data_IF_438534431861
#
_entry.id   IF_438534431861
#
_cell.length_a   1.000
_cell.length_b   1.000
_cell.length_c   1.000
_cell.angle_alpha   90.00
_cell.angle_beta   90.00
_cell.angle_gamma   90.00
#
_symmetry.space_group_name_H-M   'P 1'
#
loop_
_entity.id
_entity.type
_entity.pdbx_description
1 polymer ?
#
# COMPACT_ATOMS: atom_id res chain seq x y z
N UNK A 1 -22.87 -52.18 6.83
CA UNK A 1 -22.29 -50.68 6.20
C UNK A 1 -22.96 -49.47 6.01
N UNK A 2 -22.63 -48.65 7.44
CA UNK A 2 -22.53 -47.57 7.50
C UNK A 2 -21.43 -46.72 7.49
N UNK A 3 -21.41 -46.16 6.41
CA UNK A 3 -20.26 -44.89 5.97
C UNK A 3 -20.74 -43.58 6.93
N UNK A 4 -20.26 -43.84 8.20
CA UNK A 4 -20.09 -42.38 8.45
C UNK A 4 -19.08 -41.58 8.48
N UNK A 5 -19.53 -40.98 7.16
CA UNK A 5 -18.61 -40.27 7.11
C UNK A 5 -18.05 -39.00 7.55
N UNK A 6 -16.91 -38.78 8.69
CA UNK A 6 -16.55 -38.37 9.41
C UNK A 6 -16.68 -36.49 9.69
N UNK A 7 -17.63 -36.05 10.66
CA UNK A 7 -18.34 -34.71 10.44
C UNK A 7 -16.73 -33.22 9.99
N UNK A 8 -15.84 -34.44 10.52
CA UNK A 8 -14.33 -33.22 9.90
C UNK A 8 -14.39 -33.30 8.11
N UNK A 9 -14.76 -34.12 7.34
CA UNK A 9 -14.96 -34.43 6.02
C UNK A 9 -15.99 -33.23 5.68
N UNK A 10 -17.35 -33.21 6.01
CA UNK A 10 -17.96 -32.42 5.62
C UNK A 10 -17.38 -31.13 5.83
N UNK A 11 -16.96 -30.33 6.83
CA UNK A 11 -16.49 -29.01 7.22
C UNK A 11 -15.06 -28.80 6.34
N UNK A 12 -14.82 -29.75 5.76
CA UNK A 12 -13.59 -29.75 4.87
C UNK A 12 -13.86 -29.78 3.47
N UNK A 13 -15.47 -29.69 3.19
CA UNK A 13 -16.24 -29.35 1.89
C UNK A 13 -17.13 -28.28 1.77
N UNK A 14 -17.10 -27.20 3.36
CA UNK A 14 -17.43 -25.96 3.56
C UNK A 14 -16.08 -24.88 3.41
N UNK A 15 -15.35 -25.11 2.41
CA UNK A 15 -14.23 -24.12 2.22
C UNK A 15 -14.91 -22.78 2.13
N UNK A 16 -15.47 -22.48 2.57
CA UNK A 16 -15.72 -20.98 2.87
C UNK A 16 -15.20 -20.12 3.11
N UNK A 17 -13.91 -19.95 2.24
CA UNK A 17 -13.57 -18.54 1.94
C UNK A 17 -14.29 -17.21 2.65
N UNK A 18 -15.44 -17.20 2.76
CA UNK A 18 -16.08 -16.14 3.08
C UNK A 18 -15.54 -15.76 4.65
N UNK A 19 -15.48 -17.06 5.71
CA UNK A 19 -15.46 -16.59 6.83
C UNK A 19 -13.66 -16.07 7.17
N UNK A 20 -12.85 -16.83 6.16
CA UNK A 20 -11.73 -16.21 6.19
C UNK A 20 -11.55 -14.60 5.99
N UNK A 21 -12.48 -14.25 4.83
CA UNK A 21 -12.14 -12.72 4.29
C UNK A 21 -12.49 -12.04 5.76
N UNK A 22 -13.97 -13.13 5.90
CA UNK A 22 -14.66 -11.92 7.63
C UNK A 22 -13.88 -12.19 8.52
N UNK A 23 -12.71 -12.69 9.50
CA UNK A 23 -11.99 -13.05 10.01
C UNK A 23 -10.69 -12.12 9.36
N UNK A 24 -10.06 -11.67 8.26
CA UNK A 24 -9.00 -10.90 8.48
C UNK A 24 -9.85 -9.58 8.56
N UNK A 25 -10.69 -9.38 8.01
CA UNK A 25 -11.87 -8.05 7.57
C UNK A 25 -12.05 -7.61 9.40
N UNK A 26 -12.35 -8.64 10.21
CA UNK A 26 -12.68 -8.40 11.90
C UNK A 26 -10.98 -7.69 12.62
N UNK A 27 -10.24 -8.92 12.18
CA UNK A 27 -8.84 -8.67 12.74
C UNK A 27 -8.07 -7.22 12.84
N UNK A 28 -8.53 -6.69 11.40
CA UNK A 28 -7.97 -5.39 11.11
C UNK A 28 -8.58 -4.43 11.95
N UNK A 29 -9.94 -4.12 11.30
CA UNK A 29 -10.44 -3.16 12.69
C UNK A 29 -10.41 -3.49 14.07
N UNK A 30 -10.43 -4.34 14.49
CA UNK A 30 -10.22 -4.91 16.04
C UNK A 30 -8.37 -4.44 16.32
N UNK A 31 -7.66 -5.02 15.88
CA UNK A 31 -6.43 -4.50 16.02
C UNK A 31 -6.27 -3.01 15.88
N UNK A 32 -7.25 -2.44 15.35
CA UNK A 32 -7.26 -0.77 14.84
C UNK A 32 -7.99 0.22 16.37
N UNK A 33 -8.90 -0.51 16.55
CA UNK A 33 -9.55 -0.63 17.93
C UNK A 33 -9.46 -0.36 19.12
N UNK A 34 -8.51 -1.53 18.77
CA UNK A 34 -7.15 -2.00 20.51
C UNK A 34 -6.53 -0.78 20.57
N UNK A 35 -5.69 -0.62 19.21
CA UNK A 35 -4.83 0.53 19.45
C UNK A 35 -5.04 2.42 19.52
N UNK A 36 -5.86 2.53 19.30
CA UNK A 36 -6.66 3.42 19.27
C UNK A 36 -7.11 3.88 20.70
N UNK A 37 -7.98 2.22 21.40
CA UNK A 37 -7.93 2.99 22.88
C UNK A 37 -6.90 2.93 23.93
N UNK A 38 -5.72 2.35 23.02
CA UNK A 38 -4.27 2.66 24.12
C UNK A 38 -3.17 3.87 23.57
N UNK A 39 -4.18 4.66 22.67
CA UNK A 39 -3.14 6.55 21.50
C UNK A 39 -2.19 5.41 21.01
N UNK A 40 -2.43 4.84 20.70
CA UNK A 40 -1.51 4.14 19.77
C UNK A 40 -1.76 4.15 18.33
N UNK A 41 -0.46 3.71 17.26
CA UNK A 41 -1.69 4.52 15.79
C UNK A 41 -2.24 2.66 15.31
N UNK A 42 -3.60 2.86 15.13
CA UNK A 42 -4.40 1.76 14.79
C UNK A 42 -3.74 1.45 13.46
N UNK A 43 -3.12 2.42 12.29
CA UNK A 43 -2.92 1.66 11.17
C UNK A 43 -1.51 1.21 11.64
N UNK A 44 -0.89 1.20 12.32
CA UNK A 44 0.58 0.35 12.08
C UNK A 44 -0.01 -1.00 12.87
N UNK A 45 -0.97 -1.13 14.12
CA UNK A 45 -1.18 -2.54 14.46
C UNK A 45 -1.84 -2.86 13.89
N UNK A 46 -3.08 -2.70 12.81
CA UNK A 46 -3.60 -3.66 11.80
C UNK A 46 -2.44 -3.90 10.74
N UNK A 47 -1.41 -3.04 10.72
CA UNK A 47 -0.16 -4.02 9.73
C UNK A 47 0.12 -4.69 10.57
N UNK A 48 0.62 -4.40 11.19
CA UNK A 48 1.73 -5.53 12.11
C UNK A 48 0.57 -6.80 12.98
N UNK A 49 -0.81 -6.76 12.77
CA UNK A 49 -1.65 -7.87 12.66
C UNK A 49 -1.63 -8.55 11.56
N UNK A 50 -1.10 -8.31 10.69
CA UNK A 50 -1.89 -8.51 9.16
C UNK A 50 -0.53 -9.46 8.94
N UNK A 51 0.87 -8.72 9.23
CA UNK A 51 1.81 -9.51 9.07
C UNK A 51 2.09 -10.86 10.10
N UNK A 52 1.46 -10.53 11.33
CA UNK A 52 1.92 -11.37 12.39
C UNK A 52 0.66 -12.83 11.73
N UNK A 53 -0.10 -12.30 10.91
CA UNK A 53 -0.96 -13.45 10.41
C UNK A 53 -0.54 -13.72 9.78
N UNK A 54 0.24 -13.84 9.04
CA UNK A 54 1.04 -14.80 7.83
C UNK A 54 2.56 -14.83 8.13
N UNK A 55 3.12 -15.20 9.38
CA UNK A 55 4.36 -15.79 9.60
C UNK A 55 3.88 -16.72 9.78
N UNK A 56 5.16 -17.65 8.91
CA UNK A 56 5.06 -18.97 9.10
C UNK A 56 5.17 -19.58 10.51
N UNK A 57 5.64 -18.77 11.74
CA UNK A 57 5.92 -19.48 13.23
C UNK A 57 4.75 -20.09 13.48
N UNK A 58 3.19 -19.05 13.36
CA UNK A 58 2.03 -19.11 13.35
C UNK A 58 1.06 -20.12 12.74
N UNK A 59 1.26 -21.57 12.98
CA UNK A 59 0.20 -22.95 12.40
C UNK A 59 -1.44 -22.90 12.24
N UNK A 60 -1.63 -21.17 12.10
CA UNK A 60 -2.70 -21.70 11.22
C UNK A 60 -3.03 -21.29 9.86
N UNK A 61 -3.25 -22.61 8.99
CA UNK A 61 -3.73 -22.94 7.67
C UNK A 61 -4.71 -21.76 7.63
N UNK A 62 -4.45 -21.11 6.69
CA UNK A 62 -5.73 -20.56 5.75
C UNK A 62 -5.57 -21.60 4.60
N UNK A 63 -7.01 -22.00 4.63
CA UNK A 63 -7.10 -23.00 3.55
C UNK A 63 -7.96 -22.20 1.98
N UNK A 64 -7.98 -20.66 1.69
CA UNK A 64 -8.11 -20.15 0.47
C UNK A 64 -7.48 -18.68 0.40
N UNK A 65 -5.77 -19.10 0.99
CA UNK A 65 -5.41 -17.41 0.44
C UNK A 65 -5.44 -16.86 -0.42
N UNK A 66 -5.19 -17.57 -1.65
CA UNK A 66 -5.60 -16.78 -2.79
C UNK A 66 -6.88 -15.68 -2.96
N UNK A 67 -8.40 -16.04 -2.39
CA UNK A 67 -9.04 -15.62 -2.04
C UNK A 67 -9.47 -14.58 -1.41
N UNK A 68 -8.71 -14.74 -0.11
CA UNK A 68 -8.18 -13.49 0.78
C UNK A 68 -7.15 -12.36 0.02
N UNK A 69 -6.24 -12.97 -0.85
CA UNK A 69 -5.19 -12.02 -1.41
C UNK A 69 -6.28 -11.21 -2.52
N UNK A 70 -7.53 -11.89 -3.18
CA UNK A 70 -7.83 -11.38 -4.21
C UNK A 70 -9.08 -10.26 -3.52
N UNK A 71 -9.80 -10.62 -2.58
CA UNK A 71 -10.49 -9.70 -1.87
C UNK A 71 -9.91 -8.04 -1.57
N UNK A 72 -8.69 -8.55 -0.64
CA UNK A 72 -8.08 -7.33 -0.20
C UNK A 72 -7.31 -6.72 -1.19
N UNK A 73 -6.92 -7.26 -2.71
CA UNK A 73 -6.32 -6.43 -3.51
C UNK A 73 -7.44 -5.68 -3.89
N UNK A 74 -8.68 -6.27 -4.21
CA UNK A 74 -9.77 -5.14 -4.67
C UNK A 74 -10.25 -4.50 -3.89
N UNK A 75 -10.04 -4.70 -2.24
CA UNK A 75 -10.57 -3.53 -1.18
C UNK A 75 -9.49 -2.29 -2.00
N UNK A 76 -8.31 -3.18 -1.84
CA UNK A 76 -7.38 -1.79 -1.86
C UNK A 76 -7.42 -0.80 -3.32
N UNK A 77 -7.62 -1.53 -4.04
CA UNK A 77 -7.86 -1.38 -5.68
C UNK A 77 -9.51 0.09 -5.51
N UNK A 78 -10.12 -0.75 -5.28
CA UNK A 78 -11.29 0.16 -5.00
C UNK A 78 -10.80 1.85 -3.86
N UNK A 79 -10.02 1.45 -2.95
CA UNK A 79 -9.86 2.58 -1.93
C UNK A 79 -9.01 3.46 -2.58
N UNK A 80 -8.01 3.09 -3.30
CA UNK A 80 -6.97 3.75 -3.85
C UNK A 80 -7.69 4.90 -5.18
N UNK A 81 -8.89 4.06 -5.71
CA UNK A 81 -9.38 4.44 -6.85
C UNK A 81 -10.35 5.63 -6.20
N UNK A 82 -10.95 5.55 -5.02
CA UNK A 82 -11.74 6.69 -4.39
C UNK A 82 -10.81 7.54 -3.75
N UNK A 83 -9.67 7.55 -3.15
CA UNK A 83 -8.81 8.62 -3.08
C UNK A 83 -8.58 9.30 -4.07
N UNK A 84 -8.33 8.75 -5.54
CA UNK A 84 -7.78 9.08 -6.49
C UNK A 84 -8.73 10.37 -7.13
N UNK A 85 -9.65 9.82 -7.03
CA UNK A 85 -10.81 10.45 -7.27
C UNK A 85 -11.23 11.89 -6.27
N UNK A 86 -11.62 11.39 -4.91
CA UNK A 86 -11.21 12.38 -4.12
C UNK A 86 -10.53 13.57 -3.97
N UNK A 87 -9.24 13.21 -4.59
CA UNK A 87 -8.43 14.40 -4.27
C UNK A 87 -8.30 15.05 -5.90
N UNK A 88 -8.57 14.40 -7.03
CA UNK A 88 -9.37 15.53 -7.97
C UNK A 88 -10.43 16.32 -7.85
N UNK A 89 -11.13 15.88 -7.48
CA UNK A 89 -12.68 16.30 -6.79
C UNK A 89 -11.84 18.21 -5.91
N UNK A 90 -10.99 17.70 -4.71
CA UNK A 90 -10.68 18.78 -3.78
C UNK A 90 -9.82 19.65 -4.41
N UNK A 91 -9.01 19.70 -5.81
CA UNK A 91 -7.95 20.35 -6.48
C UNK A 91 -8.59 21.48 -7.51
N UNK A 92 -8.48 22.46 -7.20
CA UNK A 92 -8.42 23.78 -8.31
C UNK A 92 -7.04 23.69 -8.52
N UNK A 93 -6.75 23.26 -10.31
CA UNK A 93 -5.48 24.14 -11.22
C UNK A 93 -5.14 25.02 -11.44
N UNK A 94 -6.15 26.43 -10.65
CA UNK A 94 -5.91 28.00 -10.86
C UNK A 94 -4.91 27.90 -9.36
N UNK A 95 -5.06 26.86 -8.17
CA UNK A 95 -4.55 27.38 -7.10
C UNK A 95 -3.44 26.58 -7.26
N UNK A 96 -3.02 25.52 -7.76
CA UNK A 96 -1.69 25.04 -8.01
C UNK A 96 -0.63 25.44 -8.92
N UNK A 97 -1.19 26.81 -9.89
CA UNK A 97 -0.55 27.41 -10.49
C UNK A 97 -0.12 28.88 -10.12
N UNK A 98 -0.90 28.88 -9.39
CA UNK A 98 -0.65 30.37 -8.12
C UNK A 98 0.66 30.50 -7.66
N UNK A 99 1.13 29.18 -7.61
CA UNK A 99 2.52 29.07 -6.55
C UNK A 99 3.08 27.65 -7.02
N UNK A 100 3.89 27.89 -8.12
CA UNK A 100 4.23 26.73 -8.93
C UNK A 100 5.87 26.75 -8.53
N UNK A 101 6.02 27.57 -7.65
CA UNK A 101 7.27 27.54 -6.48
C UNK A 101 7.52 26.45 -5.97
N UNK A 102 6.35 26.68 -5.02
CA UNK A 102 5.89 26.27 -3.45
C UNK A 102 6.11 24.85 -4.21
N UNK A 103 4.99 24.44 -5.09
CA UNK A 103 5.14 22.52 -5.58
C UNK A 103 6.17 21.93 -6.17
N UNK A 104 7.00 22.46 -6.96
CA UNK A 104 8.34 22.27 -7.09
C UNK A 104 9.73 21.94 -6.03
N UNK A 105 9.14 22.98 -5.10
CA UNK A 105 10.51 22.94 -4.20
C UNK A 105 9.99 21.46 -3.43
N UNK A 106 8.47 21.57 -3.15
CA UNK A 106 7.86 20.22 -2.47
C UNK A 106 8.28 19.50 -3.16
N UNK A 107 8.17 18.98 -4.24
CA UNK A 107 8.37 17.51 -5.11
C UNK A 107 9.78 17.29 -4.52
N UNK A 108 10.68 18.58 -5.35
CA UNK A 108 12.03 18.40 -5.10
C UNK A 108 12.66 17.74 -3.86
N UNK A 109 11.66 18.34 -2.58
CA UNK A 109 12.87 18.02 -1.11
C UNK A 109 12.06 16.54 -1.12
N UNK A 110 10.97 16.15 -1.51
CA UNK A 110 10.39 14.88 -1.13
C UNK A 110 11.26 13.60 -1.88
N UNK A 111 11.53 14.05 -3.08
CA UNK A 111 12.43 13.35 -3.89
C UNK A 111 13.59 13.09 -3.84
N UNK A 112 14.00 14.80 -3.06
CA UNK A 112 15.75 14.45 -2.71
C UNK A 112 15.71 13.81 -1.08
N UNK A 113 15.06 13.64 -0.36
CA UNK A 113 14.99 13.65 0.86
C UNK A 113 14.71 11.88 0.57
N UNK A 114 13.94 11.04 0.01
CA UNK A 114 13.95 9.55 -0.44
C UNK A 114 15.28 9.00 -1.25
N UNK A 115 15.96 10.19 -2.26
CA UNK A 115 17.26 10.00 -2.39
C UNK A 115 18.26 9.51 -1.24
N UNK A 116 18.10 10.45 -0.66
CA UNK A 116 19.02 10.73 0.25
C UNK A 116 19.34 9.52 1.78
N UNK A 117 17.73 9.15 1.79
CA UNK A 117 17.35 8.19 2.71
C UNK A 117 17.57 6.73 1.46
N UNK A 118 17.58 6.41 0.76
CA UNK A 118 18.02 5.28 0.00
C UNK A 118 19.69 5.23 -0.09
N UNK A 119 20.24 6.10 -0.26
CA UNK A 119 21.83 6.32 -0.12
C UNK A 119 22.60 5.58 1.24
N UNK A 120 22.09 6.48 2.25
CA UNK A 120 22.55 6.43 3.51
C UNK A 120 21.73 4.85 4.37
N UNK A 121 20.84 4.28 4.28
CA UNK A 121 19.89 3.09 4.39
C UNK A 121 20.88 1.81 3.63
N UNK A 122 20.58 2.01 2.25
CA UNK A 122 20.58 0.93 1.46
C UNK A 122 21.85 0.72 1.08
N UNK A 123 22.84 -0.26 1.46
CA UNK A 123 24.62 -0.10 0.89
C UNK A 123 24.80 -0.84 -0.49
N UNK A 124 23.34 -1.57 -1.32
CA UNK A 124 24.03 -1.98 -2.53
C UNK A 124 23.15 -1.15 -3.55
N UNK A 125 23.66 -0.77 -4.83
CA UNK A 125 23.04 0.07 -5.69
C UNK A 125 21.70 -0.56 -5.92
N UNK A 126 21.37 -1.68 -6.44
CA UNK A 126 20.42 -2.01 -7.29
C UNK A 126 19.57 -2.30 -6.45
N UNK A 127 19.49 -2.40 -4.60
CA UNK A 127 18.56 -1.83 -3.25
C UNK A 127 18.39 -0.51 -3.51
N UNK A 128 19.39 0.26 -3.76
CA UNK A 128 19.06 2.19 -3.70
C UNK A 128 18.42 2.52 -4.77
N UNK A 129 18.40 1.71 -5.93
CA UNK A 129 17.05 2.37 -7.19
C UNK A 129 15.93 1.83 -6.86
N UNK A 130 15.94 -0.01 -6.33
CA UNK A 130 14.57 0.07 -6.05
C UNK A 130 14.13 0.52 -5.15
N UNK A 131 14.63 1.17 -3.90
CA UNK A 131 13.78 2.09 -2.51
C UNK A 131 13.58 3.26 -3.20
N UNK A 132 14.42 3.73 -4.10
CA UNK A 132 14.00 5.57 -4.07
C UNK A 132 13.01 5.36 -5.66
N UNK A 133 13.33 4.22 -6.03
CA UNK A 133 11.96 3.95 -7.28
C UNK A 133 10.49 3.37 -6.00
N UNK A 134 10.31 3.03 -5.50
CA UNK A 134 9.00 1.98 -4.13
C UNK A 134 8.65 3.57 -4.27
N UNK A 135 8.60 4.89 -4.07
CA UNK A 135 7.45 5.49 -3.37
C UNK A 135 7.09 6.16 -4.54
N UNK A 136 6.34 5.31 -5.76
CA UNK A 136 4.84 5.69 -6.44
C UNK A 136 3.96 5.73 -5.99
N UNK A 137 3.26 4.93 -4.98
CA UNK A 137 2.09 4.81 -3.95
C UNK A 137 1.96 5.60 -2.87
N UNK A 138 1.18 6.92 -4.26
CA UNK A 138 0.75 7.92 -3.32
C UNK A 138 -0.32 8.69 -2.23
N UNK A 139 -1.15 7.01 -2.54
CA UNK A 139 -2.40 7.04 -1.56
C UNK A 139 -2.42 7.12 -0.51
N UNK A 140 -1.76 6.79 0.12
CA UNK A 140 -1.08 7.05 1.40
C UNK A 140 -0.84 8.69 2.13
N UNK A 141 0.06 9.22 1.50
CA UNK A 141 -0.26 10.86 1.83
C UNK A 141 -1.31 11.74 1.75
N UNK A 142 -2.17 11.02 0.10
CA UNK A 142 -3.03 11.91 -0.11
C UNK A 142 -4.68 11.39 0.86
N UNK A 143 -4.99 10.51 1.29
CA UNK A 143 -5.89 9.90 2.65
C UNK A 143 -5.07 10.73 3.79
N UNK A 144 -3.98 11.02 4.25
CA UNK A 144 -3.68 11.62 5.12
C UNK A 144 -3.98 13.21 4.73
N UNK A 145 -3.81 13.65 3.75
CA UNK A 145 -3.38 15.21 3.13
C UNK A 145 -5.69 15.73 3.65
N UNK A 146 -6.50 14.28 2.75
CA UNK A 146 -7.58 14.85 3.01
C UNK A 146 -8.39 14.40 4.18
N UNK A 147 -7.88 13.71 5.48
CA UNK A 147 -8.42 13.75 6.90
C UNK A 147 -8.17 14.91 7.63
N UNK A 148 -7.31 16.02 7.10
CA UNK A 148 -6.75 16.78 7.88
C UNK A 148 -8.50 18.14 8.46
N UNK A 149 -7.92 18.30 9.63
CA UNK A 149 -9.48 19.74 9.27
C UNK A 149 -9.90 20.56 8.56
N UNK A 150 -11.01 20.69 8.22
CA UNK A 150 -11.03 21.57 7.60
C UNK A 150 -10.85 22.54 7.84
N UNK A 151 -10.81 23.33 9.70
CA UNK A 151 -10.53 24.63 10.05
C UNK A 151 -8.91 25.26 9.69
N UNK A 152 -8.36 24.32 9.69
CA UNK A 152 -6.89 24.37 9.35
C UNK A 152 -6.90 25.68 7.84
N UNK A 153 -6.62 26.80 8.05
CA UNK A 153 -6.31 27.86 6.95
C UNK A 153 -5.40 27.18 5.76
N UNK A 154 -4.31 26.69 6.16
CA UNK A 154 -3.04 26.21 4.76
C UNK A 154 -3.75 25.07 4.44
N UNK A 155 -5.00 24.39 4.27
CA UNK A 155 -5.33 23.01 4.47
C UNK A 155 -5.55 22.85 2.91
N UNK A 156 -5.99 23.97 2.33
CA UNK A 156 -6.25 23.67 0.53
C UNK A 156 -4.68 23.99 -0.41
N UNK A 157 -3.69 24.30 0.16
CA UNK A 157 -2.19 24.16 0.38
C UNK A 157 -1.41 23.24 0.29
N UNK A 158 -1.80 22.58 1.25
CA UNK A 158 -1.00 21.13 1.81
C UNK A 158 -1.89 20.28 0.58
N UNK A 159 -3.41 20.22 0.27
CA UNK A 159 -3.48 19.62 -0.63
C UNK A 159 -3.50 19.30 -1.90
N UNK A 160 -3.03 20.39 -2.37
CA UNK A 160 -2.65 20.59 -4.11
C UNK A 160 -1.15 20.34 -3.68
N UNK A 161 -0.20 20.40 -2.91
CA UNK A 161 0.96 20.19 -2.65
C UNK A 161 1.18 19.00 -3.00
N UNK A 162 0.75 18.16 -1.85
CA UNK A 162 0.38 16.69 -2.14
C UNK A 162 0.14 15.94 -3.34
N UNK A 163 -0.83 16.23 -3.51
CA UNK A 163 -1.35 15.91 -5.36
C UNK A 163 -0.57 16.21 -5.98
N UNK A 164 -0.22 17.27 -6.13
CA UNK A 164 1.09 17.66 -7.01
C UNK A 164 2.10 16.97 -6.59
N UNK A 165 2.53 16.62 -5.97
CA UNK A 165 3.98 15.63 -5.39
C UNK A 165 3.36 14.15 -5.65
N UNK A 166 2.18 14.09 -5.95
CA UNK A 166 1.45 11.85 -6.41
C UNK A 166 1.98 12.22 -7.43
N UNK A 167 1.01 13.47 -8.05
CA UNK A 167 0.84 13.41 -9.39
C UNK A 167 2.12 13.27 -10.51
N UNK A 168 3.52 13.74 -9.94
CA UNK A 168 4.64 14.47 -10.41
C UNK A 168 5.32 13.34 -10.19
N UNK A 169 5.33 12.73 -8.76
CA UNK A 169 6.15 11.21 -8.46
C UNK A 169 5.71 9.96 -9.46
N UNK A 170 4.30 9.72 -9.41
CA UNK A 170 3.67 9.03 -10.64
C UNK A 170 4.03 8.54 -12.25
N UNK A 171 3.74 10.16 -12.38
CA UNK A 171 4.37 10.57 -14.08
C UNK A 171 5.98 10.35 -13.98
N UNK A 172 6.87 10.58 -13.49
CA UNK A 172 7.98 10.94 -13.88
C UNK A 172 9.11 9.79 -12.98
N UNK A 173 8.17 9.00 -11.94
CA UNK A 173 8.99 7.28 -11.84
C UNK A 173 8.14 6.48 -12.64
N UNK A 174 6.59 6.43 -12.44
CA UNK A 174 6.09 5.09 -13.09
C UNK A 174 6.65 5.33 -14.66
N UNK A 175 6.99 5.98 -15.51
CA UNK A 175 7.46 5.36 -17.00
C UNK A 175 8.54 4.80 -16.81
N UNK A 176 9.57 5.19 -15.76
CA UNK A 176 11.06 4.34 -16.37
C UNK A 176 11.49 3.04 -15.33
N UNK A 177 10.22 2.74 -14.34
CA UNK A 177 10.16 1.70 -13.85
C UNK A 177 10.39 0.45 -14.18
N UNK A 178 9.78 0.24 -15.71
CA UNK A 178 9.77 -0.92 -16.52
C UNK A 178 11.10 -1.35 -17.05
N UNK A 179 12.32 0.34 -17.42
CA UNK A 179 13.09 0.12 -17.49
C UNK A 179 14.64 -0.76 -16.90
N UNK A 180 13.97 0.39 -15.68
CA UNK A 180 15.32 0.03 -14.53
C UNK A 180 15.10 -1.34 -13.87
N UNK A 181 13.93 -1.83 -13.70
CA UNK A 181 13.36 -3.44 -13.09
C UNK A 181 14.17 -4.26 -14.31
N UNK A 182 14.38 -4.15 -15.34
CA UNK A 182 15.05 -4.93 -16.41
C UNK A 182 16.43 -4.65 -16.15
N UNK A 183 16.97 -3.34 -16.47
CA UNK A 183 18.02 -3.21 -16.26
C UNK A 183 18.82 -3.75 -15.00
N UNK A 184 18.22 -3.94 -13.79
CA UNK A 184 18.95 -4.36 -12.73
C UNK A 184 18.46 -5.64 -12.14
N UNK A 185 17.32 -6.48 -12.37
CA UNK A 185 16.67 -7.42 -12.26
C UNK A 185 16.61 -8.59 -13.31
N UNK A 186 17.03 -8.20 -14.78
CA UNK A 186 16.51 -8.91 -15.72
C UNK A 186 17.29 -10.39 -15.66
N UNK A 187 18.04 -10.45 -15.18
CA UNK A 187 19.20 -11.91 -15.50
C UNK A 187 18.41 -12.92 -14.52
N UNK A 188 17.74 -12.31 -13.34
CA UNK A 188 17.10 -13.59 -12.40
C UNK A 188 16.17 -13.84 -12.97
N UNK A 189 15.29 -14.04 -13.75
CA UNK A 189 14.45 -13.79 -14.96
C UNK A 189 15.16 -15.24 -15.46
N UNK A 190 15.57 -14.82 -16.15
CA UNK A 190 16.67 -16.02 -17.04
C UNK A 190 16.97 -17.23 -16.63
N UNK A 191 17.22 -17.16 -15.39
CA UNK A 191 17.95 -18.39 -14.56
C UNK A 191 16.84 -19.44 -14.47
N UNK A 192 15.61 -19.08 -13.88
CA UNK A 192 14.44 -19.37 -13.46
C UNK A 192 13.91 -20.36 -14.27
N UNK A 193 14.06 -19.36 -15.93
CA UNK A 193 13.38 -20.12 -17.11
C UNK A 193 14.30 -21.58 -17.64
N UNK A 194 15.11 -21.71 -17.15
CA UNK A 194 16.12 -22.47 -17.75
C UNK A 194 15.88 -23.83 -17.03
N UNK A 195 15.18 -23.65 -16.21
CA UNK A 195 15.40 -24.95 -14.98
C UNK A 195 13.86 -25.68 -15.07
N UNK A 196 12.52 -25.28 -15.40
CA UNK A 196 11.83 -25.65 -15.83
C UNK A 196 11.10 -26.70 -17.37
#
# INVERSE_FOLDING_TARGET
MEYSVPIWAALAVTEASEYEVTATVALAHASYLLADLLHLSGIFASSAAAIALRTPLRHVPMANRNDVDAFWNAAAYMANAVLFLAAGILISPERVLHEPLLVAITVLAVVSARAIMAVLVVPDTPGRVTVFMAGMRGALPLALAIALPATLISRPQILDAVFATVMATLVIQGIPLKSVVQRYYGALTSVGANTA
#
